data_IF_509575563611
#
_entry.id   IF_509575563611
#
_cell.length_a   1.000
_cell.length_b   1.000
_cell.length_c   1.000
_cell.angle_alpha   90.00
_cell.angle_beta   90.00
_cell.angle_gamma   90.00
#
_symmetry.space_group_name_H-M   'P 1'
#
loop_
_entity.id
_entity.type
_entity.pdbx_description
1 polymer ?
#
# COMPACT_ATOMS: atom_id res chain seq x y z
N UNK A 1 -15.24 2.47 -17.20
CA UNK A 1 -15.76 1.93 -18.41
C UNK A 1 -16.93 1.01 -18.14
N UNK A 2 -17.67 0.42 -18.76
CA UNK A 2 -18.47 -0.24 -18.52
C UNK A 2 -18.45 -1.88 -18.69
N UNK A 3 -16.95 -1.92 -19.76
CA UNK A 3 -16.26 -3.31 -20.10
C UNK A 3 -16.06 -4.01 -18.79
N UNK A 4 -14.82 -2.48 -18.25
CA UNK A 4 -13.98 -2.71 -17.05
C UNK A 4 -14.87 -3.86 -15.95
N UNK A 5 -14.40 -5.16 -15.65
CA UNK A 5 -14.67 -5.63 -14.06
C UNK A 5 -14.81 -4.91 -13.08
N UNK A 6 -15.99 -4.92 -12.51
CA UNK A 6 -15.87 -4.09 -11.23
C UNK A 6 -14.97 -4.61 -10.01
N UNK A 7 -15.10 -3.24 -9.39
CA UNK A 7 -13.57 -3.41 -7.88
C UNK A 7 -14.32 -4.54 -6.99
N UNK A 8 -15.47 -4.71 -7.13
CA UNK A 8 -16.19 -5.65 -5.94
C UNK A 8 -15.86 -7.16 -6.38
N UNK A 9 -15.95 -7.54 -7.81
CA UNK A 9 -15.31 -8.71 -8.25
C UNK A 9 -13.66 -8.95 -8.14
N UNK A 10 -13.32 -7.96 -8.03
CA UNK A 10 -11.72 -7.96 -8.11
C UNK A 10 -11.34 -8.16 -6.07
N UNK A 11 -12.04 -7.15 -5.17
CA UNK A 11 -11.94 -7.83 -4.21
C UNK A 11 -12.77 -9.13 -3.70
N UNK A 12 -13.53 -9.60 -4.53
CA UNK A 12 -14.13 -11.00 -3.96
C UNK A 12 -12.94 -11.91 -4.63
N UNK A 13 -12.23 -11.90 -5.63
CA UNK A 13 -10.54 -12.54 -6.19
C UNK A 13 -9.91 -12.52 -5.25
N UNK A 14 -9.26 -11.50 -4.66
CA UNK A 14 -8.55 -10.90 -3.94
C UNK A 14 -8.85 -11.87 -2.16
N UNK A 15 -9.97 -11.84 -2.08
CA UNK A 15 -10.14 -12.62 -0.69
C UNK A 15 -10.59 -13.74 -0.72
N UNK A 16 -10.59 -14.61 -1.96
CA UNK A 16 -10.73 -15.96 -2.22
C UNK A 16 -9.21 -16.64 -2.17
N UNK A 17 -8.65 -16.27 -3.38
CA UNK A 17 -7.07 -16.11 -2.85
C UNK A 17 -6.74 -16.26 -1.89
N UNK A 18 -6.71 -15.81 -0.90
CA UNK A 18 -5.79 -15.33 0.44
C UNK A 18 -6.73 -16.42 1.40
N UNK A 19 -7.50 -16.65 1.21
CA UNK A 19 -8.18 -17.55 1.59
C UNK A 19 -7.55 -19.33 1.60
N UNK A 20 -7.78 -19.47 0.24
CA UNK A 20 -7.04 -20.58 -0.61
C UNK A 20 -5.42 -20.87 0.25
N UNK A 21 -4.69 -19.23 0.39
CA UNK A 21 -3.33 -19.37 0.70
C UNK A 21 -3.52 -19.92 2.02
N UNK A 22 -4.40 -19.05 2.74
CA UNK A 22 -4.42 -19.72 4.60
C UNK A 22 -4.38 -20.84 4.47
N UNK A 23 -5.38 -21.61 4.11
CA UNK A 23 -5.92 -23.09 3.93
C UNK A 23 -5.04 -23.75 3.87
N UNK A 24 -3.64 -23.22 2.69
CA UNK A 24 -2.78 -23.87 2.31
C UNK A 24 -1.56 -23.75 3.19
N UNK A 25 -1.60 -23.18 4.22
CA UNK A 25 -0.59 -22.63 5.14
C UNK A 25 0.24 -21.63 4.63
N UNK A 26 0.17 -21.43 3.67
CA UNK A 26 1.24 -20.56 2.81
C UNK A 26 1.42 -18.89 3.31
N UNK A 27 -0.12 -18.43 3.56
CA UNK A 27 -0.24 -17.12 4.11
C UNK A 27 -0.68 -17.19 5.36
N UNK A 28 -1.03 -16.17 6.11
CA UNK A 28 -1.94 -15.99 7.35
C UNK A 28 -2.71 -14.94 6.84
N UNK A 29 -4.49 -15.52 7.00
CA UNK A 29 -5.00 -13.75 7.16
C UNK A 29 -4.89 -13.21 8.21
N UNK A 30 -5.75 -11.84 8.40
CA UNK A 30 -5.10 -11.08 9.25
C UNK A 30 -5.94 -11.42 10.63
N UNK A 31 -5.32 -11.00 11.76
CA UNK A 31 -6.32 -11.46 13.19
C UNK A 31 -7.37 -10.68 13.48
N UNK A 32 -8.54 -10.82 13.54
CA UNK A 32 -9.96 -10.60 13.19
C UNK A 32 -10.57 -11.37 12.20
N UNK A 33 -9.93 -11.65 11.37
CA UNK A 33 -10.67 -11.89 9.78
C UNK A 33 -10.39 -10.27 8.99
N UNK A 34 -10.84 -10.37 7.72
CA UNK A 34 -10.57 -9.47 6.29
C UNK A 34 -12.06 -8.44 6.49
N UNK A 35 -11.19 -7.57 6.61
CA UNK A 35 -12.33 -6.20 6.43
C UNK A 35 -13.61 -6.68 5.25
N UNK A 36 -14.89 -6.12 5.00
CA UNK A 36 -15.35 -6.18 4.00
C UNK A 36 -16.07 -5.34 4.06
N UNK A 37 -15.96 -4.00 3.08
CA UNK A 37 -16.90 -2.68 2.92
C UNK A 37 -17.77 -2.92 2.06
N UNK A 38 -18.97 -2.30 2.33
CA UNK A 38 -20.45 -2.24 1.57
C UNK A 38 -21.29 -1.23 1.65
N UNK A 39 -21.98 -1.13 1.08
CA UNK A 39 -23.41 -0.08 0.91
C UNK A 39 -24.22 -0.45 1.38
N UNK A 40 -25.17 -0.20 3.11
CA UNK A 40 -26.15 -0.44 3.12
C UNK A 40 -27.48 -0.39 1.86
N UNK A 41 -28.98 -0.59 2.44
CA UNK A 41 -29.94 -0.67 1.65
C UNK A 41 -30.23 1.08 1.72
N UNK A 42 -29.47 1.58 3.13
CA UNK A 42 -29.72 2.73 3.75
C UNK A 42 -29.02 4.17 2.63
N UNK A 43 -28.29 3.69 1.87
CA UNK A 43 -27.13 4.00 0.99
C UNK A 43 -25.95 4.64 2.03
N UNK A 44 -25.59 4.41 3.48
CA UNK A 44 -24.57 4.47 3.99
C UNK A 44 -23.96 3.14 3.88
N UNK A 45 -22.32 3.71 4.14
CA UNK A 45 -21.24 2.64 4.14
C UNK A 45 -21.26 1.58 5.50
N UNK A 46 -21.17 0.35 5.32
CA UNK A 46 -20.56 -0.72 6.51
C UNK A 46 -20.31 -1.00 6.35
N UNK A 47 -18.74 -1.64 7.04
CA UNK A 47 -17.83 -2.61 7.49
C UNK A 47 -18.20 -3.75 8.20
N UNK A 48 -17.69 -5.32 8.13
CA UNK A 48 -17.29 -6.14 8.51
C UNK A 48 -16.59 -6.87 8.36
N UNK A 49 -16.32 -7.67 9.17
CA UNK A 49 -14.91 -8.65 9.65
C UNK A 49 -15.24 -10.44 9.18
N UNK A 50 -14.69 -11.07 8.27
CA UNK A 50 -14.94 -12.51 7.84
C UNK A 50 -13.76 -13.08 7.93
N UNK A 51 -14.09 -14.20 9.01
CA UNK A 51 -12.99 -14.76 9.69
C UNK A 51 -12.80 -15.98 8.77
N UNK A 52 -11.43 -16.90 9.22
CA UNK A 52 -10.82 -17.61 8.26
C UNK A 52 -12.09 -18.83 7.80
N UNK A 53 -13.36 -18.99 9.10
CA UNK A 53 -13.98 -20.49 8.62
C UNK A 53 -15.48 -19.58 8.53
N UNK A 54 -15.21 -17.64 7.65
CA UNK A 54 -15.93 -17.64 7.59
C UNK A 54 -17.36 -16.84 8.36
N UNK A 55 -16.88 -16.92 9.60
CA UNK A 55 -18.04 -16.48 10.62
C UNK A 55 -17.84 -14.84 10.46
N UNK A 56 -18.82 -13.99 10.20
CA UNK A 56 -19.16 -12.06 10.65
C UNK A 56 -18.83 -11.79 11.63
N UNK A 57 -18.28 -10.56 11.53
CA UNK A 57 -18.27 -9.90 13.02
C UNK A 57 -20.27 -9.03 12.67
N UNK A 58 -20.46 -7.90 13.89
CA UNK A 58 -21.09 -7.04 14.26
C UNK A 58 -20.99 -6.07 12.54
N UNK A 59 -22.31 -5.19 12.14
CA UNK A 59 -21.62 -4.43 11.38
C UNK A 59 -21.38 -2.95 11.84
N UNK A 60 -20.51 -2.30 11.58
CA UNK A 60 -20.26 -0.95 11.97
C UNK A 60 -20.49 -0.33 10.83
N UNK A 61 -21.03 1.17 10.75
CA UNK A 61 -21.34 2.32 10.59
C UNK A 61 -20.14 2.95 10.32
N UNK A 62 -19.71 3.26 9.25
CA UNK A 62 -18.23 3.72 8.53
C UNK A 62 -18.27 5.01 7.78
N UNK A 63 -19.55 5.65 7.97
CA UNK A 63 -19.84 6.40 6.75
C UNK A 63 -19.16 8.00 6.96
N UNK A 64 -18.79 8.48 8.67
CA UNK A 64 -18.02 9.00 9.35
C UNK A 64 -16.67 9.06 8.21
N UNK A 65 -16.33 8.00 8.02
CA UNK A 65 -14.88 7.79 8.20
C UNK A 65 -15.00 7.48 6.15
N UNK A 66 -15.59 7.67 5.54
CA UNK A 66 -15.79 8.24 4.21
C UNK A 66 -15.73 9.30 3.35
N UNK A 67 -14.24 10.08 2.80
CA UNK A 67 -14.27 11.10 2.31
C UNK A 67 -15.08 11.82 1.60
N UNK A 68 -15.61 11.12 0.46
CA UNK A 68 -16.33 11.28 -0.54
C UNK A 68 -17.04 10.05 -1.34
N UNK A 69 -18.02 10.54 -2.44
CA UNK A 69 -18.48 9.32 -3.01
C UNK A 69 -17.75 8.64 -4.32
N UNK A 70 -17.94 7.41 -4.12
CA UNK A 70 -17.22 6.86 -5.37
C UNK A 70 -18.07 6.17 -6.46
N UNK A 71 -17.72 6.19 -7.91
CA UNK A 71 -18.72 5.68 -8.82
C UNK A 71 -18.89 4.10 -8.08
N UNK A 72 -19.75 3.87 -8.82
CA UNK A 72 -21.08 2.65 -8.75
C UNK A 72 -20.11 1.01 -9.14
N UNK A 73 -19.00 1.03 -10.21
CA UNK A 73 -17.76 0.41 -10.49
C UNK A 73 -16.36 0.31 -9.17
N UNK A 74 -16.41 1.49 -8.43
CA UNK A 74 -15.68 1.34 -7.58
C UNK A 74 -15.96 0.96 -6.04
N UNK A 75 -14.95 -0.10 -4.80
CA UNK A 75 -15.22 0.04 -4.06
C UNK A 75 -13.93 0.83 -2.84
N UNK A 76 -14.47 0.97 -1.56
CA UNK A 76 -13.71 1.26 -0.48
C UNK A 76 -13.35 0.10 -0.20
N UNK A 77 -11.54 -0.26 0.37
CA UNK A 77 -11.24 -1.13 0.67
C UNK A 77 -9.82 -0.92 2.00
N UNK A 78 -10.12 -1.30 3.14
CA UNK A 78 -8.85 -0.95 3.94
C UNK A 78 -7.72 -1.81 3.43
N UNK A 79 -6.16 -0.83 3.92
CA UNK A 79 -5.51 -1.13 3.27
C UNK A 79 -4.69 -2.78 3.08
N UNK A 80 -4.98 -3.81 4.60
CA UNK A 80 -4.17 -4.91 4.50
C UNK A 80 -6.00 -5.75 3.91
N UNK A 81 -7.15 -5.56 3.52
CA UNK A 81 -7.65 -6.36 2.36
C UNK A 81 -6.88 -6.45 0.50
N UNK A 82 -6.23 -5.51 0.72
CA UNK A 82 -6.02 -5.62 -0.72
C UNK A 82 -4.54 -5.91 -0.74
N UNK A 83 -3.45 -5.79 0.50
CA UNK A 83 -2.33 -6.19 0.16
C UNK A 83 -1.53 -6.54 1.52
N UNK A 84 -0.72 -7.71 1.59
CA UNK A 84 0.08 -8.01 2.47
C UNK A 84 1.17 -6.91 3.07
N UNK A 85 1.19 -6.60 4.24
CA UNK A 85 1.96 -5.78 5.10
C UNK A 85 2.81 -6.61 5.44
N UNK A 86 4.52 -5.64 4.68
CA UNK A 86 5.77 -7.25 5.74
C UNK A 86 6.81 -5.82 5.84
N UNK A 87 6.91 -5.58 7.28
CA UNK A 87 7.66 -5.02 7.78
C UNK A 87 9.04 -4.85 7.43
N UNK A 88 10.02 -3.98 6.89
CA UNK A 88 11.23 -4.48 6.46
C UNK A 88 11.97 -5.00 7.59
N UNK A 89 13.71 -5.37 7.63
CA UNK A 89 14.88 -5.88 8.29
C UNK A 89 15.89 -4.35 8.20
N UNK A 90 16.77 -4.44 9.35
CA UNK A 90 17.32 -3.35 9.71
C UNK A 90 18.61 -3.31 8.59
N UNK A 91 18.46 -2.30 7.91
CA UNK A 91 20.11 -2.06 6.99
C UNK A 91 20.50 -0.70 7.67
N UNK A 92 21.26 -0.93 8.24
CA UNK A 92 22.35 0.05 8.67
C UNK A 92 23.26 0.85 7.28
N UNK A 93 23.83 2.22 7.95
CA UNK A 93 24.48 3.26 7.15
C UNK A 93 25.83 2.40 7.07
N UNK A 94 26.36 1.78 7.72
CA UNK A 94 27.34 1.05 7.76
C UNK A 94 26.97 -0.38 6.58
N UNK A 95 25.78 -0.67 6.12
CA UNK A 95 25.55 -2.04 5.04
C UNK A 95 25.69 -1.28 3.99
N UNK A 96 25.84 -0.07 3.26
CA UNK A 96 25.82 0.43 2.55
C UNK A 96 27.35 0.34 2.09
N UNK A 97 27.47 -0.26 0.74
CA UNK A 97 28.74 -0.29 -0.14
C UNK A 97 28.52 0.36 -1.91
N UNK A 98 29.95 0.66 -2.46
CA UNK A 98 29.99 1.13 -3.37
C UNK A 98 29.27 0.08 -4.53
N UNK A 99 29.42 -1.03 -4.44
CA UNK A 99 29.36 -2.07 -5.58
C UNK A 99 28.22 -2.83 -4.71
N UNK A 100 27.12 -3.64 -5.04
CA UNK A 100 26.91 -4.94 -4.42
C UNK A 100 25.06 -4.77 -5.09
N UNK A 101 24.31 -5.96 -3.85
CA UNK A 101 22.82 -6.26 -4.97
C UNK A 101 22.00 -4.68 -3.68
N UNK A 102 20.54 -4.58 -4.78
CA UNK A 102 20.15 -3.43 -4.66
C UNK A 102 19.26 -3.03 -3.55
N UNK A 103 19.63 -2.01 -2.52
CA UNK A 103 18.58 -1.81 -1.57
C UNK A 103 17.73 -0.34 -1.07
N UNK A 104 16.92 -0.09 -0.33
CA UNK A 104 16.05 1.01 -0.45
C UNK A 104 16.01 1.61 1.54
N UNK A 105 16.66 2.26 1.71
CA UNK A 105 16.38 2.89 3.12
C UNK A 105 15.41 3.98 3.09
N UNK A 106 14.62 4.41 4.26
CA UNK A 106 13.42 4.96 4.54
C UNK A 106 14.11 6.38 4.10
N UNK A 107 15.18 6.90 4.08
CA UNK A 107 15.61 8.23 4.29
C UNK A 107 16.01 8.44 2.52
N UNK A 108 16.08 7.88 1.37
CA UNK A 108 15.65 7.45 0.47
C UNK A 108 14.18 8.15 -0.13
N UNK A 109 13.17 7.39 0.68
CA UNK A 109 12.13 7.72 -0.15
C UNK A 109 11.54 9.22 0.20
N UNK A 110 12.57 9.98 0.59
CA UNK A 110 11.89 11.11 1.34
C UNK A 110 12.95 12.61 0.28
N UNK A 111 13.61 11.91 0.17
CA UNK A 111 15.34 12.99 -0.69
C UNK A 111 15.39 12.24 -2.00
N UNK A 112 15.17 10.90 -2.47
CA UNK A 112 15.56 10.45 -3.67
C UNK A 112 14.54 10.41 -4.89
N UNK A 113 13.80 9.76 -3.93
CA UNK A 113 12.25 8.85 -5.03
C UNK A 113 11.18 9.84 -4.94
N UNK A 114 10.31 10.13 -6.13
CA UNK A 114 8.93 10.84 -6.09
C UNK A 114 8.29 9.92 -5.75
N UNK A 115 7.48 9.30 -6.79
CA UNK A 115 6.05 8.12 -6.65
C UNK A 115 7.01 6.76 -6.82
N UNK A 116 8.20 6.67 -7.80
CA UNK A 116 8.90 5.31 -8.33
C UNK A 116 10.26 4.98 -8.24
N UNK A 117 10.54 4.02 -7.99
CA UNK A 117 12.10 3.65 -7.74
C UNK A 117 12.27 2.96 -8.95
N UNK A 118 12.91 4.15 -9.83
CA UNK A 118 12.86 3.50 -11.29
C UNK A 118 14.47 3.02 -11.66
N UNK A 119 15.75 3.68 -10.80
CA UNK A 119 16.89 3.17 -10.28
C UNK A 119 17.54 3.03 -9.22
N UNK A 120 17.93 2.36 -8.46
CA UNK A 120 18.50 2.00 -7.16
C UNK A 120 19.43 2.79 -6.34
N UNK A 121 19.66 4.11 -5.69
CA UNK A 121 20.31 4.70 -5.28
C UNK A 121 21.26 3.75 -4.29
N UNK A 122 21.15 3.08 -3.50
CA UNK A 122 21.95 1.93 -2.48
C UNK A 122 22.16 0.96 -2.99
N UNK A 123 23.20 0.41 -2.73
CA UNK A 123 23.62 -0.86 -2.96
C UNK A 123 24.13 -2.25 -1.50
N UNK A 124 23.79 -3.14 -1.34
CA UNK A 124 24.28 -3.81 -0.29
C UNK A 124 25.02 -4.97 -0.43
N UNK A 125 25.70 -5.23 0.38
CA UNK A 125 26.75 -6.56 0.47
C UNK A 125 25.55 -7.86 0.35
N UNK A 126 25.56 -9.00 -0.26
CA UNK A 126 25.22 -10.34 -0.40
C UNK A 126 24.91 -11.28 0.84
N UNK A 127 25.59 -10.56 1.86
CA UNK A 127 25.32 -11.67 2.96
C UNK A 127 23.96 -10.45 3.53
N UNK A 128 24.65 -9.45 3.55
CA UNK A 128 23.03 -8.42 4.14
C UNK A 128 21.81 -8.43 3.44
N UNK A 129 22.19 -8.40 2.23
CA UNK A 129 20.56 -8.40 1.05
C UNK A 129 19.78 -9.70 1.41
N UNK A 130 20.75 -10.72 1.61
CA UNK A 130 19.95 -12.49 1.86
C UNK A 130 18.96 -12.51 3.31
N UNK A 131 19.69 -12.15 4.25
CA UNK A 131 18.42 -11.92 5.18
C UNK A 131 17.68 -11.01 5.71
N UNK A 132 17.75 -9.74 4.28
CA UNK A 132 16.78 -8.85 4.69
C UNK A 132 15.12 -9.26 4.10
N UNK A 133 14.65 -8.14 3.90
CA UNK A 133 13.30 -8.39 3.52
C UNK A 133 13.25 -8.07 2.02
N UNK A 134 12.54 -8.28 1.55
CA UNK A 134 12.47 -8.21 -0.61
C UNK A 134 11.37 -7.24 -0.42
N UNK A 135 11.19 -6.62 -1.85
CA UNK A 135 10.52 -6.04 -2.59
C UNK A 135 10.65 -6.32 -3.85
N UNK A 136 9.47 -6.81 -4.57
CA UNK A 136 9.05 -7.67 -5.47
C UNK A 136 9.09 -6.13 -6.47
N UNK A 137 9.31 -6.63 -7.64
CA UNK A 137 8.56 -5.54 -9.00
C UNK A 137 7.29 -5.29 -8.86
N UNK A 138 7.12 -4.17 -8.87
CA UNK A 138 6.01 -3.60 -8.87
C UNK A 138 4.95 -3.34 -7.28
N UNK A 139 5.87 -3.91 -6.35
CA UNK A 139 5.18 -3.97 -5.50
C UNK A 139 5.34 -2.08 -4.46
N UNK A 140 5.16 -1.85 -3.11
CA UNK A 140 5.28 -0.43 -3.25
C UNK A 140 5.67 -0.57 -1.29
N UNK A 141 6.48 0.36 -1.18
CA UNK A 141 7.28 0.70 0.21
C UNK A 141 6.48 1.77 0.48
N UNK A 142 6.13 2.35 1.80
CA UNK A 142 5.68 3.29 2.98
C UNK A 142 6.62 3.22 3.75
N UNK A 143 7.13 4.83 4.07
CA UNK A 143 7.90 5.22 5.28
C UNK A 143 7.02 4.93 6.60
N UNK A 144 7.44 4.32 7.67
CA UNK A 144 7.06 4.30 9.13
C UNK A 144 7.59 5.75 10.35
N UNK A 145 8.74 5.71 9.48
CA UNK A 145 9.15 6.97 10.39
C UNK A 145 9.68 8.09 8.90
N UNK A 146 9.59 9.34 10.06
CA UNK A 146 9.81 10.81 9.25
C UNK A 146 10.04 11.29 10.06
N UNK A 147 10.10 12.95 9.63
CA UNK A 147 10.45 14.07 10.37
C UNK A 147 9.18 15.35 10.72
N UNK A 148 8.30 14.99 9.62
CA UNK A 148 6.95 15.74 10.03
C UNK A 148 5.76 15.11 9.89
N UNK A 149 4.32 14.98 10.25
CA UNK A 149 2.99 14.61 9.78
C UNK A 149 2.68 14.69 8.90
N UNK A 150 2.92 15.64 7.62
CA UNK A 150 2.22 15.68 6.15
C UNK A 150 3.03 14.49 5.34
N UNK A 151 4.57 14.24 5.49
CA UNK A 151 5.21 13.77 4.68
C UNK A 151 5.48 12.21 5.27
N UNK A 152 4.74 11.85 6.71
CA UNK A 152 5.29 10.28 7.10
C UNK A 152 4.16 9.41 6.56
N UNK A 153 4.52 7.93 5.94
CA UNK A 153 3.18 6.92 4.98
C UNK A 153 3.81 7.26 3.84
N UNK A 154 4.83 7.73 3.01
CA UNK A 154 5.17 8.55 1.90
C UNK A 154 5.49 7.39 1.49
N UNK A 155 4.72 6.92 -0.20
CA UNK A 155 4.87 5.50 -0.93
C UNK A 155 5.96 5.86 -2.37
N UNK A 156 6.54 4.73 -2.12
CA UNK A 156 7.32 4.54 -3.89
C UNK A 156 6.98 3.66 -4.05
N UNK A 157 6.26 3.01 -5.47
CA UNK A 157 6.69 1.52 -6.12
C UNK A 157 7.78 1.35 -6.65
N UNK A 158 8.44 0.14 -6.85
CA UNK A 158 9.19 -0.51 -7.34
C UNK A 158 9.60 -0.98 -9.00
N UNK A 159 9.60 0.38 -9.49
CA UNK A 159 9.12 0.15 -11.39
C UNK A 159 10.71 0.04 -11.76
N UNK A 160 11.54 -0.89 -11.11
CA UNK A 160 13.34 -1.49 -11.35
C UNK A 160 13.12 -2.79 -12.25
N UNK A 161 12.04 -3.57 -11.71
CA UNK A 161 12.13 -4.71 -12.39
C UNK A 161 12.59 -5.97 -11.78
N UNK A 162 13.64 -5.14 -10.89
CA UNK A 162 14.62 -5.95 -9.77
C UNK A 162 13.99 -6.62 -8.44
N UNK A 163 14.44 -7.37 -7.71
CA UNK A 163 13.96 -7.27 -6.59
C UNK A 163 15.25 -6.46 -5.16
N UNK A 164 14.21 -5.83 -4.38
CA UNK A 164 15.46 -4.89 -3.86
C UNK A 164 15.43 -4.99 -2.44
N UNK A 165 16.39 -5.37 -1.48
CA UNK A 165 16.21 -4.86 0.10
C UNK A 165 15.94 -3.99 0.48
N UNK A 166 15.07 -4.23 1.61
CA UNK A 166 14.70 -2.87 2.25
C UNK A 166 14.67 -3.07 3.66
N UNK A 167 14.81 -1.50 4.19
CA UNK A 167 15.16 -1.45 5.61
C UNK A 167 14.06 -1.02 6.84
N UNK A 168 14.60 -1.31 7.95
CA UNK A 168 13.31 -1.42 8.90
C UNK A 168 12.27 -0.56 9.14
N UNK A 169 12.68 0.43 8.64
CA UNK A 169 11.68 2.01 9.22
C UNK A 169 10.83 2.28 7.75
N UNK A 170 10.99 0.85 7.10
CA UNK A 170 9.96 0.44 6.05
C UNK A 170 9.03 -0.68 5.91
N UNK A 171 7.83 -0.44 5.20
CA UNK A 171 6.79 -1.46 5.04
C UNK A 171 6.46 -1.29 3.95
N UNK A 172 6.59 -2.70 3.04
CA UNK A 172 6.59 -3.29 2.21
C UNK A 172 4.70 -3.68 2.04
N UNK A 173 4.11 -3.08 0.88
CA UNK A 173 2.87 -3.58 0.42
C UNK A 173 2.79 -4.61 -0.72
N UNK A 174 2.75 -5.96 -0.04
CA UNK A 174 3.19 -7.30 -1.17
C UNK A 174 1.50 -7.48 -1.74
N UNK A 175 0.85 -7.34 -3.04
CA UNK A 175 -0.07 -7.98 -3.50
C UNK A 175 0.08 -7.67 -5.19
N UNK A 176 -0.72 -8.06 -6.24
CA UNK A 176 -0.12 -8.01 -7.25
C UNK A 176 -1.79 -7.96 -8.35
N UNK A 177 -2.76 -8.33 -7.35
CA UNK A 177 -4.10 -7.87 -7.31
C UNK A 177 -4.33 -6.34 -7.55
N UNK A 178 -3.75 -5.00 -7.21
CA UNK A 178 -3.88 -3.63 -7.31
C UNK A 178 -2.69 -3.51 -7.68
N UNK A 179 -2.31 -2.73 -8.56
CA UNK A 179 -1.55 -2.03 -9.70
C UNK A 179 -0.22 -1.31 -8.57
N UNK A 180 0.51 -1.60 -8.30
CA UNK A 180 1.48 -0.71 -7.37
C UNK A 180 1.85 1.05 -7.74
N UNK A 181 1.57 0.90 -8.83
CA UNK A 181 1.82 2.61 -9.18
C UNK A 181 0.76 3.15 -8.95
N UNK A 182 -0.21 2.39 -9.43
CA UNK A 182 -1.52 3.55 -8.81
C UNK A 182 -1.62 3.37 -6.81
N UNK A 183 -1.45 2.14 -6.39
CA UNK A 183 -1.38 2.32 -4.74
C UNK A 183 -0.68 3.09 -4.05
N UNK A 184 0.50 3.53 -5.22
CA UNK A 184 1.44 4.34 -4.53
C UNK A 184 0.92 5.94 -4.71
N UNK A 185 0.16 6.18 -5.88
CA UNK A 185 -0.26 7.50 -6.18
C UNK A 185 -1.59 7.61 -5.02
N UNK A 186 -2.18 6.55 -4.94
CA UNK A 186 -3.57 6.62 -3.96
C UNK A 186 -3.13 7.05 -2.56
N UNK A 187 -1.97 6.38 -2.18
CA UNK A 187 -1.48 7.14 -0.67
C UNK A 187 -0.98 8.10 -0.69
N UNK A 188 -0.17 8.37 -1.61
CA UNK A 188 0.29 10.03 -1.49
C UNK A 188 -0.83 10.98 -1.57
N UNK A 189 -1.97 10.58 -2.28
CA UNK A 189 -3.02 11.18 -2.19
C UNK A 189 -3.81 12.56 -1.39
N UNK A 190 -4.31 13.55 -1.22
CA UNK A 190 -4.47 14.39 -0.01
C UNK A 190 -5.18 13.41 0.87
N UNK A 191 -6.02 12.70 0.23
CA UNK A 191 -7.57 11.73 1.02
C UNK A 191 -6.49 10.63 1.73
N UNK A 192 -6.07 10.02 1.89
CA UNK A 192 -4.98 8.85 2.29
C UNK A 192 -3.90 9.66 3.24
N UNK A 193 -3.60 10.70 2.70
CA UNK A 193 -2.24 11.91 3.82
C UNK A 193 -3.39 12.20 4.83
N UNK A 194 -4.55 12.96 4.90
CA UNK A 194 -5.36 13.24 5.75
C UNK A 194 -5.40 11.79 6.56
N UNK A 195 -5.58 10.80 6.76
CA UNK A 195 -5.79 9.41 7.26
C UNK A 195 -3.76 9.54 7.80
N UNK A 196 -3.13 9.52 7.03
CA UNK A 196 -1.19 9.23 7.87
C UNK A 196 -1.02 10.19 8.86
N UNK A 197 -1.54 11.32 8.86
CA UNK A 197 -1.46 12.62 9.27
C UNK A 197 -2.51 12.23 10.89
N UNK A 198 -3.25 12.00 10.54
CA UNK A 198 -4.09 11.39 11.92
C UNK A 198 -3.78 9.75 12.46
N UNK A 199 -3.38 9.00 12.02
CA UNK A 199 -2.39 7.74 12.17
C UNK A 199 -1.36 8.09 12.97
N UNK A 200 -0.09 8.96 12.60
CA UNK A 200 0.65 9.33 12.85
C UNK A 200 1.00 9.94 14.57
N UNK A 201 1.99 9.36 15.13
CA UNK A 201 2.37 10.21 16.56
C UNK A 201 3.70 10.46 16.81
N UNK A 202 4.23 11.49 17.60
CA UNK A 202 5.30 11.95 17.70
C UNK A 202 5.74 13.65 17.69
N UNK A 203 6.25 14.35 17.84
CA UNK A 203 6.25 15.46 17.32
C UNK A 203 7.73 16.00 16.43
N UNK A 204 8.61 15.61 17.13
CA UNK A 204 10.36 15.66 16.58
C UNK A 204 10.57 14.42 15.28
N UNK A 205 10.50 13.67 15.51
CA UNK A 205 10.23 12.77 14.66
C UNK A 205 8.64 11.99 15.00
N UNK A 206 8.47 11.54 13.89
CA UNK A 206 6.92 11.33 13.57
C UNK A 206 6.75 9.38 13.39
N UNK A 207 6.32 8.34 13.60
CA UNK A 207 5.83 7.83 13.90
C UNK A 207 4.55 6.95 13.18
N UNK A 208 4.93 5.94 12.37
CA UNK A 208 3.19 4.96 11.97
C UNK A 208 3.50 3.94 12.19
N UNK A 209 2.75 3.14 12.99
CA UNK A 209 2.62 2.13 13.29
C UNK A 209 2.12 1.24 11.68
N UNK A 210 2.51 0.15 11.84
CA UNK A 210 2.18 -1.21 10.49
C UNK A 210 0.53 -1.42 10.75
N UNK A 211 0.36 -1.45 12.59
CA UNK A 211 -1.12 -1.64 12.77
C UNK A 211 -2.37 -0.76 12.40
N UNK A 212 -2.20 0.67 12.44
CA UNK A 212 -2.56 1.51 11.66
C UNK A 212 -2.54 1.86 10.51
N UNK A 213 -1.01 1.84 9.74
CA UNK A 213 -1.34 2.21 8.56
C UNK A 213 -2.17 0.91 7.53
N UNK A 214 -2.48 -0.30 8.18
CA UNK A 214 -3.31 -1.39 7.71
C UNK A 214 -4.83 -1.00 7.60
N UNK A 215 -4.93 0.00 8.01
CA UNK A 215 -6.79 0.45 8.73
C UNK A 215 -6.87 1.88 7.51
N UNK A 216 -5.85 2.08 6.55
CA UNK A 216 -6.02 3.32 5.62
C UNK A 216 -7.21 2.73 4.74
N UNK A 217 -8.58 3.79 4.38
CA UNK A 217 -9.01 3.36 3.65
C UNK A 217 -8.56 3.93 1.91
N UNK A 218 -8.15 2.77 0.95
CA UNK A 218 -8.01 3.18 -0.45
C UNK A 218 -9.45 3.21 -1.00
N UNK A 219 -9.64 4.10 -2.08
CA UNK A 219 -10.74 3.77 -3.37
C UNK A 219 -10.00 2.85 -4.15
N UNK A 220 -10.28 1.68 -4.71
CA UNK A 220 -10.44 0.79 -5.79
C UNK A 220 -11.33 0.79 -6.81
N UNK A 221 -10.66 1.56 -7.69
CA UNK A 221 -11.36 1.39 -9.21
C UNK A 221 -10.72 -0.14 -9.82
N UNK A 222 -11.80 0.00 -11.18
CA UNK A 222 -11.40 -1.67 -11.62
C UNK A 222 -10.06 -1.43 -12.03
N UNK A 223 -9.27 -2.84 -12.19
CA UNK A 223 -7.83 -2.76 -12.54
C UNK A 223 -7.68 -2.02 -13.46
N UNK A 224 -8.08 -2.12 -14.87
CA UNK A 224 -7.86 -1.49 -15.99
C UNK A 224 -7.50 -0.07 -15.92
N UNK A 225 -8.69 0.29 -15.21
CA UNK A 225 -9.31 1.93 -14.62
C UNK A 225 -7.95 2.36 -13.92
N UNK A 226 -7.82 1.54 -13.10
CA UNK A 226 -6.15 1.77 -12.24
C UNK A 226 -5.54 2.53 -13.48
N UNK A 227 -4.99 1.92 -14.50
CA UNK A 227 -4.00 1.31 -15.55
C UNK A 227 -4.16 3.05 -16.03
N UNK A 228 -5.24 3.07 -16.50
CA UNK A 228 -5.84 4.75 -17.21
C UNK A 228 -5.89 6.06 -16.21
N UNK A 229 -6.06 5.81 -15.37
CA UNK A 229 -5.70 6.62 -14.53
C UNK A 229 -4.74 7.31 -13.85
N UNK A 230 -3.70 5.73 -13.49
CA UNK A 230 -2.01 6.46 -13.74
C UNK A 230 -1.20 6.87 -14.69
N UNK A 231 -1.91 6.25 -16.31
CA UNK A 231 -1.43 7.15 -17.43
C UNK A 231 -1.90 8.58 -17.85
N UNK A 232 -3.30 8.80 -17.14
CA UNK A 232 -3.91 10.13 -17.58
C UNK A 232 -2.95 11.31 -16.37
N UNK A 233 -2.33 10.84 -15.29
CA UNK A 233 -1.97 11.79 -14.49
C UNK A 233 -0.45 12.03 -14.52
N UNK A 234 0.16 11.11 -15.02
CA UNK A 234 1.63 10.94 -15.88
C UNK A 234 1.53 11.68 -17.12
N UNK A 235 0.72 12.28 -17.71
CA UNK A 235 0.66 12.71 -19.02
C UNK A 235 0.54 14.44 -18.46
N UNK A 236 -0.42 14.34 -17.55
CA UNK A 236 -0.53 16.03 -16.72
C UNK A 236 0.81 16.39 -16.06
N UNK A 237 1.40 15.49 -15.36
CA UNK A 237 2.77 15.70 -14.66
C UNK A 237 3.56 15.87 -15.69
N UNK A 238 4.04 15.01 -17.09
CA UNK A 238 4.83 15.77 -18.17
C UNK A 238 4.58 16.77 -18.47
N UNK A 239 3.06 17.56 -18.97
CA UNK A 239 2.98 18.95 -19.65
C UNK A 239 2.75 19.69 -18.63
N UNK A 240 3.19 19.43 -17.05
CA UNK A 240 3.52 20.50 -16.41
C UNK A 240 4.97 20.79 -16.20
N UNK A 241 5.59 19.93 -16.02
CA UNK A 241 7.06 20.01 -15.99
C UNK A 241 8.19 20.07 -17.07
N UNK A 242 7.67 20.34 -18.88
CA UNK A 242 8.11 20.73 -19.43
C UNK A 242 7.19 22.43 -20.34
N UNK A 243 7.09 23.07 -18.87
CA UNK A 243 6.91 24.29 -19.29
C UNK A 243 7.86 25.16 -18.69
#
# INVERSE_FOLDING_TARGET
DPADEPASELLGRIREQRRKLDAEGKAKLPKGGESVIFCGSDGRRYEKWVDAKGRESELVCIEDEIPFEIPDSWEWARLDSICDLVRGSGIKRSDIVDEGLPCVRYGELYTTYETSIDTVASHTSEAVFDVSKKLGAGEVLITLTGENNIDIGRAVFNATGETLAFGGDLLALKGKNVRGDYLAMAINSSVVGSQRTRASTGNIIVHLSATKACRFLIPVPPLDEQRRIVERINEFVTLITNQ
#
